data_IF_198050932896
#
_entry.id   IF_198050932896
#
_cell.length_a   1.000
_cell.length_b   1.000
_cell.length_c   1.000
_cell.angle_alpha   90.00
_cell.angle_beta   90.00
_cell.angle_gamma   90.00
#
_symmetry.space_group_name_H-M   'P 1'
#
loop_
_entity.id
_entity.type
_entity.pdbx_description
1 polymer ?
#
# COMPACT_ATOMS: atom_id res chain seq x y z
N UNK A 1 53.36 25.80 15.95
CA UNK A 1 51.81 24.67 16.85
C UNK A 1 50.84 25.71 17.62
N UNK A 2 49.35 25.71 17.37
CA UNK A 2 47.99 25.74 18.01
C UNK A 2 47.14 25.88 16.66
N UNK A 3 47.00 24.68 16.30
CA UNK A 3 45.71 24.90 15.35
C UNK A 3 44.99 24.03 16.66
N UNK A 4 43.31 24.36 17.53
CA UNK A 4 42.43 23.60 17.95
C UNK A 4 41.35 24.95 18.03
N UNK A 5 40.36 25.22 17.65
CA UNK A 5 39.17 25.43 18.20
C UNK A 5 37.98 26.10 17.07
N UNK A 6 37.47 25.55 17.01
CA UNK A 6 36.08 26.10 16.18
C UNK A 6 35.84 24.76 15.34
N UNK A 7 35.67 24.03 15.44
CA UNK A 7 35.32 22.32 14.41
C UNK A 7 34.08 21.44 15.64
N UNK A 8 33.65 21.33 16.59
CA UNK A 8 33.18 20.87 17.49
C UNK A 8 31.71 21.40 18.12
N UNK A 9 30.97 22.19 17.23
CA UNK A 9 29.13 22.22 17.25
C UNK A 9 28.71 22.04 15.84
N UNK A 10 28.84 21.33 14.94
CA UNK A 10 28.51 21.20 13.70
C UNK A 10 27.86 19.75 13.81
N UNK A 11 28.18 18.76 14.18
CA UNK A 11 28.73 17.69 13.55
C UNK A 11 27.91 16.38 14.53
N UNK A 12 26.75 17.08 15.42
CA UNK A 12 25.88 15.79 16.50
C UNK A 12 24.24 16.18 16.37
N UNK A 13 24.09 16.44 15.07
CA UNK A 13 23.00 16.94 14.46
C UNK A 13 22.47 16.13 13.41
N UNK A 14 23.18 14.65 13.13
CA UNK A 14 22.53 14.00 11.86
C UNK A 14 22.05 12.40 11.93
N UNK A 15 21.71 11.67 13.08
CA UNK A 15 21.93 10.85 13.55
C UNK A 15 20.53 9.99 13.70
N UNK A 16 19.21 10.90 14.05
CA UNK A 16 18.04 10.54 14.12
C UNK A 16 17.07 10.61 13.14
N UNK A 17 17.34 9.84 11.85
CA UNK A 17 16.35 9.23 11.14
C UNK A 17 16.37 7.34 11.30
N UNK A 18 15.49 7.50 12.59
CA UNK A 18 15.07 6.55 13.18
C UNK A 18 14.00 5.56 11.61
N UNK A 19 14.70 4.97 10.76
CA UNK A 19 13.72 3.92 9.78
C UNK A 19 12.92 3.22 10.97
N UNK A 20 11.38 3.55 11.02
CA UNK A 20 10.45 2.95 11.61
C UNK A 20 10.37 1.80 10.68
N UNK A 21 11.19 0.59 10.36
CA UNK A 21 10.95 -0.42 9.05
C UNK A 21 9.96 -1.31 10.42
N UNK A 22 8.82 -1.28 10.19
CA UNK A 22 7.70 -2.26 10.74
C UNK A 22 8.38 -3.63 10.11
N UNK A 23 8.65 -4.40 11.02
CA UNK A 23 8.91 -5.76 10.80
C UNK A 23 7.34 -6.65 9.94
N UNK A 24 7.90 -8.04 9.64
CA UNK A 24 6.91 -8.82 9.23
C UNK A 24 5.70 -8.91 10.26
N UNK A 25 4.82 -9.07 9.80
CA UNK A 25 3.72 -9.14 10.85
C UNK A 25 3.24 -11.05 10.75
N UNK A 26 2.90 -11.03 12.38
CA UNK A 26 2.54 -12.25 12.15
C UNK A 26 1.00 -12.37 11.90
N UNK A 27 0.60 -13.29 10.75
CA UNK A 27 -0.95 -12.97 10.48
C UNK A 27 -1.43 -14.78 10.47
N UNK A 28 -2.45 -15.14 11.57
CA UNK A 28 -2.50 -16.70 12.31
C UNK A 28 -3.06 -17.23 11.11
N UNK A 29 -2.97 -18.48 10.78
CA UNK A 29 -3.62 -19.19 9.85
C UNK A 29 -4.55 -19.75 10.22
N UNK A 30 -5.65 -18.95 9.73
CA UNK A 30 -7.40 -19.56 10.07
C UNK A 30 -8.01 -17.74 9.81
N UNK A 31 -7.08 -16.63 9.84
CA UNK A 31 -8.20 -15.38 9.65
C UNK A 31 -9.01 -15.71 8.37
N UNK A 32 -10.31 -15.27 8.11
CA UNK A 32 -10.72 -14.72 6.67
C UNK A 32 -10.47 -13.49 6.10
N UNK A 33 -11.06 -13.94 4.91
CA UNK A 33 -10.63 -12.81 4.08
C UNK A 33 -11.82 -11.66 4.66
N UNK A 34 -12.49 -11.58 5.16
CA UNK A 34 -13.01 -10.28 5.81
C UNK A 34 -12.70 -10.02 7.08
N UNK A 35 -12.12 -10.95 8.06
CA UNK A 35 -11.23 -10.39 9.23
C UNK A 35 -9.84 -9.91 9.15
N UNK A 36 -8.80 -10.06 7.98
CA UNK A 36 -7.97 -10.07 7.03
C UNK A 36 -8.19 -8.15 6.43
N UNK A 37 -8.80 -8.34 5.73
CA UNK A 37 -9.50 -6.52 5.36
C UNK A 37 -9.61 -5.90 6.39
N UNK A 38 -10.24 -5.99 7.43
CA UNK A 38 -10.94 -5.35 8.84
C UNK A 38 -9.23 -5.55 9.76
N UNK A 39 -8.51 -6.27 9.56
CA UNK A 39 -7.26 -5.85 10.04
C UNK A 39 -5.97 -4.82 9.45
N UNK A 40 -6.70 -5.21 7.95
CA UNK A 40 -5.56 -4.23 7.05
C UNK A 40 -6.56 -2.81 7.24
N UNK A 41 -7.46 -2.72 7.17
CA UNK A 41 -8.30 -1.59 7.77
C UNK A 41 -7.76 -0.69 8.59
N UNK A 42 -8.08 -1.30 9.41
CA UNK A 42 -7.92 -1.18 11.59
C UNK A 42 -5.53 -0.93 11.61
N UNK A 43 -5.13 -1.20 10.77
CA UNK A 43 -3.91 -0.69 10.07
C UNK A 43 -3.53 0.61 9.60
N UNK A 44 -4.33 0.62 8.42
CA UNK A 44 -4.57 1.73 7.59
C UNK A 44 -4.67 3.08 8.05
N UNK A 45 -5.81 3.06 9.51
CA UNK A 45 -6.25 4.15 10.17
C UNK A 45 -5.25 4.98 10.88
N UNK A 46 -4.33 3.37 11.78
CA UNK A 46 -3.48 3.80 12.53
C UNK A 46 -1.96 4.31 11.30
N UNK A 47 -2.02 5.00 10.00
CA UNK A 47 -1.15 4.75 8.96
C UNK A 47 -0.10 3.70 8.63
N UNK A 48 -0.27 3.11 9.30
CA UNK A 48 0.60 1.69 9.23
C UNK A 48 0.36 0.93 7.74
N UNK A 49 0.67 1.74 7.05
CA UNK A 49 0.62 1.30 5.98
C UNK A 49 1.08 0.09 4.93
N UNK A 50 2.52 -0.15 5.58
CA UNK A 50 3.59 -1.47 5.75
C UNK A 50 2.50 -3.13 5.91
N UNK A 51 2.15 -2.73 7.46
CA UNK A 51 1.28 -3.59 8.05
C UNK A 51 -0.09 -3.99 7.17
N UNK A 52 -1.06 -2.48 6.63
CA UNK A 52 -1.98 -2.83 6.06
C UNK A 52 -1.91 -3.67 4.50
N UNK A 53 -0.90 -3.30 3.91
CA UNK A 53 -0.43 -4.11 2.75
C UNK A 53 -0.18 -5.82 3.06
N UNK A 54 0.60 -6.31 4.41
CA UNK A 54 0.88 -7.36 4.49
C UNK A 54 -0.66 -8.44 4.68
N UNK A 55 -1.20 -7.64 5.59
CA UNK A 55 -2.82 -8.18 5.24
C UNK A 55 -3.37 -8.73 4.33
N UNK A 56 -3.76 -7.46 3.35
CA UNK A 56 -3.84 -7.40 1.96
C UNK A 56 -3.50 -8.53 1.28
N UNK A 57 -2.20 -8.63 1.31
CA UNK A 57 -1.04 -9.68 0.67
C UNK A 57 -1.78 -10.81 1.51
N UNK A 58 -1.95 -11.49 2.35
CA UNK A 58 -2.18 -12.54 2.81
C UNK A 58 -3.60 -12.80 2.16
N UNK A 59 -4.53 -12.02 1.90
CA UNK A 59 -5.78 -12.25 0.88
C UNK A 59 -5.16 -12.48 -0.48
N UNK A 60 -4.35 -12.41 -1.03
CA UNK A 60 -4.03 -12.89 -2.29
C UNK A 60 -3.11 -13.87 -2.32
N UNK A 61 -2.34 -14.32 -1.59
CA UNK A 61 -1.79 -15.45 -1.37
C UNK A 61 -2.43 -16.74 -0.55
N UNK A 62 -3.55 -16.43 -0.21
CA UNK A 62 -3.99 -17.49 0.73
C UNK A 62 -5.80 -17.72 0.15
N UNK A 63 -6.24 -16.95 -0.35
CA UNK A 63 -7.32 -16.78 -1.60
C UNK A 63 -7.51 -16.47 -2.55
N UNK A 64 -6.40 -17.16 -3.34
CA UNK A 64 -6.64 -16.61 -5.15
C UNK A 64 -8.12 -16.95 -5.60
N UNK A 65 -9.00 -17.55 -5.33
CA UNK A 65 -10.01 -17.76 -5.93
C UNK A 65 -11.06 -16.59 -5.61
N UNK A 66 -10.93 -15.67 -3.98
CA UNK A 66 -11.81 -15.09 -3.49
C UNK A 66 -12.28 -14.34 -4.71
N UNK A 67 -12.64 -14.12 -6.09
CA UNK A 67 -12.28 -12.72 -6.89
C UNK A 67 -12.71 -11.42 -6.07
N UNK A 68 -14.18 -11.37 -5.39
CA UNK A 68 -14.19 -10.20 -5.04
C UNK A 68 -12.98 -9.63 -4.21
N UNK A 69 -12.58 -10.32 -2.99
CA UNK A 69 -11.54 -10.14 -1.89
C UNK A 69 -10.55 -10.11 -2.96
N UNK A 70 -9.78 -10.43 -4.03
CA UNK A 70 -8.62 -10.30 -4.54
C UNK A 70 -8.66 -9.21 -5.17
N UNK A 71 -9.61 -8.69 -5.84
CA UNK A 71 -9.95 -7.36 -6.05
C UNK A 71 -9.74 -6.58 -5.12
N UNK A 72 -10.88 -6.41 -3.95
CA UNK A 72 -10.26 -5.42 -2.73
C UNK A 72 -9.23 -5.36 -2.36
N UNK A 73 -8.27 -6.39 -2.39
CA UNK A 73 -7.17 -6.37 -1.66
C UNK A 73 -5.82 -5.64 -2.67
N UNK A 74 -5.95 -6.16 -4.04
CA UNK A 74 -5.34 -5.18 -4.91
C UNK A 74 -5.54 -3.42 -5.42
N UNK A 75 -7.11 -3.58 -5.41
CA UNK A 75 -7.24 -1.87 -4.97
C UNK A 75 -7.01 -1.23 -3.78
N UNK A 76 -6.37 -1.89 -2.55
CA UNK A 76 -6.33 -0.77 -1.70
C UNK A 76 -4.75 -1.17 -1.37
N UNK A 77 -3.71 -2.15 -2.03
CA UNK A 77 -2.32 -1.70 -2.08
C UNK A 77 -2.00 -0.91 -2.81
N UNK A 78 -2.61 -0.94 -4.25
CA UNK A 78 -3.12 0.49 -5.00
C UNK A 78 -2.94 1.85 -4.69
N UNK A 79 -4.10 1.56 -3.58
CA UNK A 79 -4.28 3.28 -3.14
C UNK A 79 -3.37 3.11 -1.86
N UNK A 80 -2.65 2.41 -0.86
CA UNK A 80 -1.57 2.81 -0.14
C UNK A 80 -0.50 3.01 -0.56
N UNK A 81 0.16 2.48 -2.00
CA UNK A 81 0.85 3.02 -3.07
C UNK A 81 0.78 4.43 -3.27
N UNK A 82 -0.16 4.68 -3.90
CA UNK A 82 -0.77 6.44 -3.82
C UNK A 82 -0.64 6.98 -2.76
N UNK A 83 -1.05 6.70 -1.32
CA UNK A 83 -1.10 6.90 -0.04
C UNK A 83 0.37 7.41 -0.14
N UNK A 84 1.26 6.52 -0.16
CA UNK A 84 3.23 6.65 0.19
C UNK A 84 3.68 7.42 -1.19
N UNK A 85 2.74 8.45 -2.25
CA UNK A 85 3.54 9.22 -3.23
C UNK A 85 3.97 8.47 -4.55
N UNK A 86 4.42 6.76 -4.33
CA UNK A 86 4.74 6.07 -5.04
C UNK A 86 4.03 6.13 -6.62
N UNK A 87 3.64 7.37 -7.52
CA UNK A 87 2.83 7.29 -8.27
C UNK A 87 2.95 6.18 -8.85
N UNK A 88 4.09 6.18 -9.49
CA UNK A 88 4.60 4.75 -10.54
C UNK A 88 4.21 3.52 -10.30
N UNK A 89 4.49 3.11 -9.20
CA UNK A 89 3.58 2.50 -8.34
C UNK A 89 2.16 2.05 -8.56
N UNK A 90 1.90 3.15 -7.87
CA UNK A 90 0.24 3.13 -7.91
C UNK A 90 -0.14 3.04 -9.07
N UNK A 91 0.16 3.53 -9.87
CA UNK A 91 -0.22 3.84 -11.19
C UNK A 91 -0.43 2.27 -12.06
N UNK A 92 0.94 1.50 -11.80
CA UNK A 92 0.51 0.59 -12.60
C UNK A 92 0.14 -0.69 -11.84
N UNK A 93 -0.10 -0.63 -10.92
CA UNK A 93 -1.36 -1.53 -9.86
C UNK A 93 -2.46 -1.45 -10.44
N UNK A 94 -3.04 0.11 -10.74
CA UNK A 94 -4.48 0.80 -10.64
C UNK A 94 -4.63 -0.14 -12.40
N UNK A 95 -3.86 0.69 -13.21
CA UNK A 95 -3.79 -0.29 -14.63
C UNK A 95 -3.92 -1.51 -14.98
N UNK A 96 -3.21 -2.46 -14.16
CA UNK A 96 -3.33 -3.72 -14.00
C UNK A 96 -4.70 -4.00 -13.14
N UNK A 97 -5.49 -3.58 -12.44
CA UNK A 97 -6.62 -3.77 -11.39
C UNK A 97 -7.51 -3.59 -12.84
N UNK A 98 -7.75 -2.23 -13.40
CA UNK A 98 -8.62 -1.85 -14.04
C UNK A 98 -8.91 -2.92 -15.83
N UNK A 99 -7.70 -3.21 -16.18
CA UNK A 99 -7.53 -4.37 -16.92
C UNK A 99 -8.89 -5.86 -16.95
N UNK A 100 -8.31 -5.79 -15.42
CA UNK A 100 -9.38 -7.09 -15.15
C UNK A 100 -10.69 -7.01 -15.48
N UNK A 101 -11.39 -5.94 -15.44
CA UNK A 101 -12.61 -5.47 -15.63
C UNK A 101 -13.23 -5.58 -17.52
N UNK A 102 -12.14 -5.90 -17.98
CA UNK A 102 -12.55 -6.30 -19.73
C UNK A 102 -12.33 -7.99 -19.62
N UNK A 103 -11.68 -8.80 -19.20
CA UNK A 103 -11.92 -10.02 -19.14
C UNK A 103 -13.04 -10.86 -18.34
N UNK A 104 -12.97 -11.91 -18.68
CA UNK A 104 -13.71 -13.43 -18.46
C UNK A 104 -14.41 -12.90 -17.23
N UNK A 105 -13.79 -12.52 -16.02
CA UNK A 105 -14.19 -12.90 -14.67
C UNK A 105 -14.65 -11.03 -14.35
N UNK A 106 -15.19 -10.70 -14.86
CA UNK A 106 -15.47 -9.01 -15.03
C UNK A 106 -17.00 -8.89 -14.30
N UNK A 107 -17.52 -9.92 -14.70
CA UNK A 107 -19.24 -9.85 -13.90
C UNK A 107 -19.10 -10.18 -12.23
N UNK A 108 -17.79 -10.81 -11.93
CA UNK A 108 -17.77 -10.92 -10.27
C UNK A 108 -16.57 -10.22 -9.98
N UNK A 109 -16.25 -8.89 -10.78
CA UNK A 109 -15.31 -8.39 -9.51
C UNK A 109 -16.56 -7.31 -9.00
N UNK A 110 -16.51 -6.81 -8.18
CA UNK A 110 -16.90 -5.55 -7.87
C UNK A 110 -16.77 -4.35 -8.08
N UNK A 111 -17.74 -3.32 -8.86
CA UNK A 111 -18.07 -2.59 -9.69
C UNK A 111 -17.10 -1.19 -9.11
N UNK A 112 -17.42 -0.54 -7.58
CA UNK A 112 -16.87 -0.03 -7.07
C UNK A 112 -15.67 0.26 -7.43
N UNK A 113 -14.34 -0.79 -7.37
CA UNK A 113 -13.24 -0.74 -7.27
C UNK A 113 -12.62 -0.28 -8.72
N UNK A 114 -13.40 -0.50 -9.99
CA UNK A 114 -13.17 -0.04 -11.20
C UNK A 114 -13.47 1.56 -10.92
N UNK A 115 -14.48 2.55 -10.30
CA UNK A 115 -14.63 3.62 -10.68
C UNK A 115 -14.11 4.47 -9.69
N UNK A 116 -13.68 3.94 -8.32
CA UNK A 116 -12.55 4.44 -7.50
C UNK A 116 -10.88 4.70 -7.93
N UNK A 117 -10.71 3.23 -8.75
CA UNK A 117 -9.58 3.13 -9.52
C UNK A 117 -8.81 4.30 -10.48
N UNK A 118 -10.28 4.63 -11.49
CA UNK A 118 -10.07 5.15 -12.65
C UNK A 118 -9.75 6.88 -12.05
N UNK A 119 -11.08 7.17 -10.85
CA UNK A 119 -10.58 8.28 -10.06
C UNK A 119 -9.30 8.74 -9.72
N UNK A 120 -8.40 7.61 -8.71
CA UNK A 120 -7.40 7.98 -8.57
C UNK A 120 -6.03 8.04 -9.55
N UNK A 121 -6.37 7.41 -10.48
CA UNK A 121 -5.44 7.17 -11.81
C UNK A 121 -5.42 8.57 -12.39
N UNK A 122 -6.80 9.28 -12.66
CA UNK A 122 -7.22 10.31 -12.99
C UNK A 122 -6.37 11.32 -11.82
N UNK A 123 -6.43 11.53 -10.86
CA UNK A 123 -5.54 12.54 -9.79
C UNK A 123 -4.09 12.08 -9.87
N UNK A 124 -3.68 11.04 -10.54
CA UNK A 124 -2.46 10.72 -10.37
C UNK A 124 -1.37 11.48 -11.59
N UNK A 125 -2.42 11.28 -12.81
CA UNK A 125 -1.88 12.24 -13.95
C UNK A 125 -1.90 13.95 -13.93
N UNK A 126 -2.53 14.73 -12.57
CA UNK A 126 -2.98 15.56 -12.58
C UNK A 126 -1.66 15.80 -11.43
N UNK A 127 -0.91 15.24 -10.89
CA UNK A 127 -0.34 15.40 -9.87
C UNK A 127 1.25 15.61 -10.24
N UNK A 128 1.08 14.97 -11.40
CA UNK A 128 2.37 14.89 -12.49
C UNK A 128 2.86 16.31 -13.53
N UNK A 129 1.69 17.12 -13.48
CA UNK A 129 2.13 18.36 -14.23
C UNK A 129 2.15 19.79 -13.46
#
# INVERSE_FOLDING_TARGET
MRRIRFFALGALLLTLILSCASGPVVIPDGLSPAELIQKAQDASDKYNYNQAAQYYQAILDRFPDNLPMVCAAEYEIAFIKYKEKKYVDAKARFEKLLARYNGTDAELLPAQYKILGEKILAKIELEKK
#
